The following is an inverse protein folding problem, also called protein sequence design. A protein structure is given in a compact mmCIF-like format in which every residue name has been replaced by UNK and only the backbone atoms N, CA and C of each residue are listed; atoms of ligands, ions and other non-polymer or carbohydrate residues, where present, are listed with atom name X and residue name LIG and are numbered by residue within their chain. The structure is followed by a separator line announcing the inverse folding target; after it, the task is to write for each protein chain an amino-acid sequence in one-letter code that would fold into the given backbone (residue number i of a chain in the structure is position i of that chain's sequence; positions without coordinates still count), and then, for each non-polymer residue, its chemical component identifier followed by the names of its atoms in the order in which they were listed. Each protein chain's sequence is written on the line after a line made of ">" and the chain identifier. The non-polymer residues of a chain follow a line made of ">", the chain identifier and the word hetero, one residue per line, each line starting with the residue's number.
data_IF_316110568417
#
_entry.id   IF_316110568417
#
_cell.length_a   1.000
_cell.length_b   1.000
_cell.length_c   1.000
_cell.angle_alpha   90.00
_cell.angle_beta   90.00
_cell.angle_gamma   90.00
#
_symmetry.space_group_name_H-M   'P 1'
#
loop_
_entity.id
_entity.type
_entity.pdbx_description
1 polymer ?
#
# COMPACT_ATOMS: atom_id res chain seq x y z
N UNK A 1 -21.62 25.37 -17.37
CA UNK A 1 -21.12 25.95 -15.91
C UNK A 1 -20.08 27.18 -16.75
N UNK A 2 -20.17 28.56 -15.97
CA UNK A 2 -19.31 29.94 -16.20
C UNK A 2 -18.06 29.92 -15.78
N UNK A 3 -17.60 29.81 -16.29
CA UNK A 3 -15.78 30.11 -15.81
C UNK A 3 -15.64 31.26 -14.86
N UNK A 4 -15.47 31.42 -13.73
CA UNK A 4 -15.13 31.95 -12.12
C UNK A 4 -14.36 32.96 -12.56
N UNK A 5 -13.44 33.12 -13.88
CA UNK A 5 -11.63 33.46 -13.79
C UNK A 5 -12.27 34.35 -15.12
N UNK A 6 -12.98 33.67 -16.67
CA UNK A 6 -13.01 35.14 -17.72
C UNK A 6 -14.92 35.52 -18.00
N UNK A 7 -15.60 34.52 -17.30
CA UNK A 7 -16.91 34.69 -17.49
C UNK A 7 -17.53 33.85 -18.70
N UNK A 8 -16.51 33.31 -19.37
CA UNK A 8 -16.78 32.22 -20.39
C UNK A 8 -18.06 30.71 -20.34
N UNK A 9 -18.83 30.87 -21.28
CA UNK A 9 -19.49 29.34 -21.07
C UNK A 9 -18.90 28.35 -21.32
N UNK A 10 -19.27 27.18 -20.92
CA UNK A 10 -18.38 25.86 -20.72
C UNK A 10 -19.36 24.66 -20.74
N UNK A 11 -19.04 23.88 -21.63
CA UNK A 11 -20.10 22.24 -21.38
C UNK A 11 -20.13 21.84 -19.97
N UNK A 12 -20.79 21.68 -19.52
CA UNK A 12 -21.39 21.09 -17.96
C UNK A 12 -20.11 19.91 -17.89
N UNK A 13 -19.56 18.71 -18.66
CA UNK A 13 -18.17 18.01 -18.97
C UNK A 13 -16.91 18.78 -18.56
N UNK A 14 -16.61 20.04 -18.81
CA UNK A 14 -15.45 20.72 -19.15
C UNK A 14 -14.76 20.83 -18.21
N UNK A 15 -13.21 20.09 -18.19
CA UNK A 15 -12.48 20.28 -17.13
C UNK A 15 -11.39 21.35 -17.02
N UNK A 16 -10.98 21.90 -18.02
CA UNK A 16 -10.58 23.33 -18.41
C UNK A 16 -11.74 24.31 -19.11
N UNK A 17 -11.69 25.16 -18.69
CA UNK A 17 -12.29 26.65 -19.98
C UNK A 17 -11.60 26.72 -21.43
N UNK A 18 -12.14 26.59 -21.90
CA UNK A 18 -11.70 26.35 -23.61
C UNK A 18 -10.96 28.33 -23.94
N UNK A 19 -11.83 29.10 -23.32
CA UNK A 19 -11.31 30.46 -23.88
C UNK A 19 -10.17 30.85 -22.88
N UNK A 20 -9.72 30.68 -21.74
CA UNK A 20 -9.24 31.27 -20.61
C UNK A 20 -7.80 30.06 -20.42
N UNK A 21 -8.05 28.44 -20.57
CA UNK A 21 -7.61 27.23 -20.11
C UNK A 21 -7.82 27.38 -18.60
N UNK A 22 -8.36 28.50 -17.13
CA UNK A 22 -8.36 27.90 -16.27
C UNK A 22 -9.46 27.02 -15.71
N UNK A 23 -8.98 25.90 -14.78
CA UNK A 23 -9.77 24.85 -14.61
C UNK A 23 -11.05 25.00 -13.82
N UNK A 24 -12.13 24.23 -14.50
CA UNK A 24 -13.29 24.52 -13.92
C UNK A 24 -14.13 23.46 -12.83
N UNK A 25 -14.39 23.91 -11.98
CA UNK A 25 -14.67 22.85 -10.61
C UNK A 25 -16.05 22.24 -11.19
N UNK A 26 -15.73 21.24 -11.77
CA UNK A 26 -16.93 20.48 -12.43
C UNK A 26 -15.77 18.87 -13.04
N UNK A 27 -14.36 19.41 -13.38
CA UNK A 27 -13.17 18.30 -13.57
C UNK A 27 -13.11 17.42 -12.24
N UNK A 28 -14.21 16.52 -12.17
CA UNK A 28 -13.82 15.11 -10.96
C UNK A 28 -12.69 14.37 -11.41
N UNK A 29 -11.65 14.79 -10.87
CA UNK A 29 -10.55 14.00 -10.89
C UNK A 29 -11.33 12.32 -11.51
N UNK A 30 -11.27 11.79 -12.08
CA UNK A 30 -11.48 10.10 -11.89
C UNK A 30 -10.56 9.71 -11.11
N UNK A 31 -11.00 9.49 -10.11
CA UNK A 31 -10.26 8.68 -8.82
C UNK A 31 -11.23 7.31 -9.06
N UNK A 32 -10.15 6.58 -9.99
CA UNK A 32 -10.61 5.53 -9.85
C UNK A 32 -11.61 4.52 -8.23
N UNK A 33 -12.41 4.24 -8.87
CA UNK A 33 -13.57 3.76 -7.91
C UNK A 33 -12.94 2.23 -7.45
N UNK A 34 -11.92 2.33 -6.15
CA UNK A 34 -12.03 1.30 -5.50
C UNK A 34 -12.29 1.95 -3.66
N UNK A 35 -13.30 1.12 -3.46
CA UNK A 35 -13.83 1.31 -2.12
C UNK A 35 -13.60 2.86 -1.25
N UNK A 36 -14.78 3.29 -1.16
CA UNK A 36 -15.17 4.06 0.17
C UNK A 36 -14.22 3.76 1.00
N UNK A 37 -13.24 3.09 1.58
CA UNK A 37 -12.41 2.79 2.88
C UNK A 37 -11.97 4.00 3.82
N UNK A 38 -13.63 3.76 4.63
CA UNK A 38 -14.04 4.71 5.94
C UNK A 38 -12.70 4.56 7.06
N UNK A 39 -11.71 4.38 7.05
CA UNK A 39 -11.05 3.79 8.28
C UNK A 39 -10.43 2.72 8.17
N UNK A 40 -9.14 1.95 9.31
CA UNK A 40 -8.52 0.90 9.33
C UNK A 40 -9.34 0.12 9.84
N UNK A 41 -9.92 -0.84 9.23
CA UNK A 41 -10.79 -2.16 9.95
C UNK A 41 -9.75 -2.64 10.45
N UNK A 42 -10.08 -3.54 11.83
CA UNK A 42 -9.92 -4.61 12.70
C UNK A 42 -10.00 -5.97 11.90
N UNK A 43 -9.16 -6.75 11.89
CA UNK A 43 -9.09 -7.84 10.84
C UNK A 43 -8.47 -8.98 11.37
N UNK A 44 -8.73 -10.46 11.78
CA UNK A 44 -7.76 -11.29 12.67
C UNK A 44 -7.04 -11.63 11.73
N UNK A 45 -5.65 -11.87 11.80
CA UNK A 45 -4.45 -12.13 11.47
C UNK A 45 -4.57 -13.70 10.87
N UNK A 46 -5.02 -14.38 11.81
CA UNK A 46 -5.27 -16.22 11.60
C UNK A 46 -6.42 -16.40 10.42
N UNK A 47 -7.58 -15.48 10.32
CA UNK A 47 -7.98 -15.71 9.25
C UNK A 47 -7.82 -15.48 7.93
N UNK A 48 -6.49 -14.06 8.01
CA UNK A 48 -6.18 -13.77 6.30
C UNK A 48 -4.83 -14.66 5.94
N UNK A 49 -4.35 -15.36 7.43
CA UNK A 49 -3.54 -16.15 6.73
C UNK A 49 -4.11 -17.74 5.80
N UNK A 50 -5.34 -18.12 6.66
CA UNK A 50 -6.27 -19.47 6.27
C UNK A 50 -6.75 -18.95 5.06
N UNK A 51 -7.30 -17.85 4.90
CA UNK A 51 -7.50 -17.54 3.58
C UNK A 51 -7.04 -17.13 2.36
N UNK A 52 -6.10 -16.75 3.11
CA UNK A 52 -4.86 -16.99 2.10
C UNK A 52 -4.11 -18.30 1.71
N UNK A 53 -3.73 -19.08 2.46
CA UNK A 53 -3.62 -20.48 1.91
C UNK A 53 -4.94 -21.60 1.42
N UNK A 54 -5.88 -21.26 1.52
CA UNK A 54 -6.98 -22.00 1.06
C UNK A 54 -7.62 -21.49 -0.63
N UNK A 55 -7.20 -20.14 -0.64
CA UNK A 55 -6.87 -19.77 -1.80
C UNK A 55 -5.95 -19.51 -2.56
N UNK A 56 -4.82 -20.21 -2.19
CA UNK A 56 -3.54 -19.98 -3.26
C UNK A 56 -3.17 -18.90 -3.27
N UNK A 57 -3.36 -17.94 -2.26
CA UNK A 57 -2.35 -16.80 -2.01
C UNK A 57 -3.92 -15.34 -3.01
N UNK A 58 -4.47 -15.55 -3.40
CA UNK A 58 -5.34 -15.05 -4.03
C UNK A 58 -5.86 -13.58 -3.06
N UNK A 59 -6.70 -14.39 -1.99
CA UNK A 59 -6.94 -13.82 -0.77
C UNK A 59 -5.92 -12.91 -0.57
N UNK A 60 -4.72 -13.36 -0.56
CA UNK A 60 -3.23 -12.57 0.05
C UNK A 60 -3.20 -10.70 -0.78
N UNK A 61 -3.27 -11.14 -1.84
CA UNK A 61 -3.45 -9.99 -2.58
C UNK A 61 -4.88 -9.06 -3.04
N UNK A 62 -5.74 -9.72 -3.00
CA UNK A 62 -7.17 -9.19 -2.43
C UNK A 62 -6.80 -8.24 -0.78
N UNK A 63 -6.60 -8.55 -0.29
CA UNK A 63 -6.17 -8.09 1.18
C UNK A 63 -5.18 -7.06 1.55
N UNK A 64 -3.89 -7.40 0.63
CA UNK A 64 -3.09 -5.96 0.23
C UNK A 64 -3.93 -4.27 -0.49
N UNK A 65 -4.91 -5.22 -1.35
CA UNK A 65 -5.76 -3.76 -2.33
C UNK A 65 -6.71 -3.33 -1.18
N UNK A 66 -7.34 -3.58 -0.50
CA UNK A 66 -7.88 -3.55 0.60
C UNK A 66 -7.13 -2.82 1.87
N UNK A 67 -5.90 -3.00 2.06
CA UNK A 67 -5.25 -2.57 3.19
C UNK A 67 -4.74 -1.02 2.64
N UNK A 68 -3.83 -1.64 1.45
CA UNK A 68 -3.47 0.35 1.14
C UNK A 68 -4.38 0.98 0.63
N UNK A 69 -5.76 0.95 0.50
CA UNK A 69 -6.87 1.92 0.54
C UNK A 69 -7.14 2.43 2.27
N UNK A 70 -7.57 1.69 2.86
CA UNK A 70 -7.60 2.34 4.19
C UNK A 70 -6.20 3.17 4.48
N UNK A 71 -5.03 2.50 4.51
CA UNK A 71 -3.92 3.48 4.51
C UNK A 71 -3.85 5.09 4.02
N UNK A 72 -4.41 4.63 2.89
CA UNK A 72 -4.35 5.79 2.41
C UNK A 72 -5.06 6.57 2.56
N UNK A 73 -6.24 6.59 2.76
CA UNK A 73 -7.45 7.17 3.27
C UNK A 73 -7.00 7.40 5.12
N UNK A 74 -6.21 7.02 5.91
CA UNK A 74 -5.58 7.54 6.51
C UNK A 74 -4.12 8.45 6.37
N UNK A 75 -4.35 9.14 5.32
CA UNK A 75 -3.24 10.35 4.95
C UNK A 75 -2.24 9.81 4.12
N UNK A 76 -1.84 7.97 3.77
CA UNK A 76 -0.92 7.62 3.07
C UNK A 76 -1.02 8.46 1.60
N UNK A 77 0.17 8.14 0.81
CA UNK A 77 0.24 8.04 -0.68
C UNK A 77 0.91 6.44 -1.44
N UNK A 78 0.25 5.54 -1.00
CA UNK A 78 0.82 3.84 -1.26
C UNK A 78 0.27 3.85 -3.32
N UNK A 79 1.51 3.85 -3.84
CA UNK A 79 1.04 2.97 -5.52
C UNK A 79 0.52 1.74 -5.63
N UNK A 80 0.20 1.69 -6.69
CA UNK A 80 -0.72 0.49 -6.99
C UNK A 80 -0.47 -0.95 -6.38
N UNK A 81 -1.48 -1.74 -5.66
CA UNK A 81 -0.59 -3.20 -5.87
C UNK A 81 -0.40 -4.06 -6.71
N UNK A 82 -0.56 -3.84 -8.00
CA UNK A 82 -0.11 -4.65 -9.35
C UNK A 82 1.27 -4.57 -9.36
N UNK A 83 1.84 -3.78 -8.35
CA UNK A 83 3.73 -3.68 -8.70
C UNK A 83 3.90 -5.21 -7.98
N UNK A 84 3.04 -5.90 -7.38
CA UNK A 84 3.75 -7.38 -6.22
C UNK A 84 3.61 -8.20 -7.40
N UNK A 85 3.42 -8.38 -8.82
CA UNK A 85 3.14 -9.04 -9.43
C UNK A 85 4.85 -9.21 -10.26
N UNK A 86 5.92 -8.28 -10.31
CA UNK A 86 6.61 -8.17 -10.98
C UNK A 86 7.97 -8.95 -10.00
N UNK A 87 9.01 -10.08 -10.48
CA UNK A 87 9.60 -10.53 -9.85
C UNK A 87 10.69 -9.80 -9.11
N UNK A 88 11.01 -8.59 -9.98
CA UNK A 88 12.36 -7.84 -10.11
C UNK A 88 12.78 -6.73 -8.47
N UNK A 89 10.83 -6.16 -8.73
CA UNK A 89 10.18 -5.60 -7.81
C UNK A 89 10.42 -6.18 -6.40
N UNK A 90 10.15 -7.43 -6.05
CA UNK A 90 10.37 -7.98 -4.68
C UNK A 90 11.39 -8.79 -4.11
N UNK A 91 12.69 -8.38 -5.14
CA UNK A 91 13.89 -8.61 -4.42
C UNK A 91 14.49 -7.18 -3.48
N UNK A 92 13.98 -6.52 -4.77
CA UNK A 92 14.67 -4.90 -3.76
C UNK A 92 13.35 -4.39 -2.98
N UNK A 93 11.82 -4.92 -2.71
CA UNK A 93 11.24 -4.61 -1.52
C UNK A 93 11.93 -5.22 -0.24
N UNK A 94 12.46 -6.34 -0.51
CA UNK A 94 12.58 -7.14 0.42
C UNK A 94 13.92 -6.99 1.15
N UNK A 95 14.39 -6.57 0.23
CA UNK A 95 15.71 -5.93 0.87
C UNK A 95 15.50 -4.81 1.54
N UNK A 96 14.78 -3.96 1.24
CA UNK A 96 14.18 -2.70 1.92
C UNK A 96 13.18 -3.22 3.07
N UNK A 97 12.66 -4.11 2.99
CA UNK A 97 12.46 -4.66 4.65
C UNK A 97 13.02 -4.85 5.32
N UNK A 98 13.79 -5.46 5.04
CA UNK A 98 15.07 -6.36 5.87
C UNK A 98 16.00 -5.09 6.46
N UNK A 99 16.28 -4.22 6.13
CA UNK A 99 17.14 -2.94 6.34
C UNK A 99 15.67 -2.20 7.46
N UNK A 100 14.68 -2.00 7.01
CA UNK A 100 13.32 -1.43 8.31
C UNK A 100 14.12 -2.36 9.49
N UNK A 101 13.72 -3.30 9.53
CA UNK A 101 14.23 -4.31 10.51
C UNK A 101 15.43 -4.19 11.15
N UNK A 102 16.19 -4.08 10.73
CA UNK A 102 17.70 -3.73 11.70
C UNK A 102 17.70 -2.09 12.18
N UNK A 103 16.89 -1.05 11.46
CA UNK A 103 16.76 0.36 12.08
C UNK A 103 15.57 0.08 13.46
N UNK A 104 14.78 -0.83 13.33
CA UNK A 104 13.59 -1.14 14.32
C UNK A 104 14.21 -1.53 15.32
N UNK A 105 15.22 -2.74 15.29
CA UNK A 105 15.78 -3.59 16.02
C UNK A 105 16.88 -3.27 16.97
N UNK A 106 17.60 -1.39 16.41
CA UNK A 106 18.51 -1.19 16.85
C UNK A 106 20.00 -1.82 17.04
N UNK A 107 19.90 -2.41 15.35
CA UNK A 107 20.95 -3.39 14.97
C UNK A 107 21.08 -4.79 16.20
N UNK A 108 19.81 -5.27 16.71
CA UNK A 108 19.91 -6.64 17.72
C UNK A 108 19.50 -7.96 15.92
N UNK A 109 19.17 -7.34 15.01
CA UNK A 109 19.25 -8.34 14.01
C UNK A 109 19.97 -7.39 12.68
N UNK A 110 20.88 -7.94 12.40
CA UNK A 110 21.60 -7.05 10.51
C UNK A 110 20.45 -7.14 9.51
N UNK A 111 20.11 -6.23 8.46
CA UNK A 111 19.51 -6.25 7.80
C UNK A 111 19.52 -7.42 6.18
N UNK A 112 21.19 -7.34 6.11
CA UNK A 112 21.03 -8.83 5.38
C UNK A 112 20.94 -10.16 6.11
N UNK A 113 21.11 -10.04 7.38
CA UNK A 113 20.72 -11.49 8.18
C UNK A 113 19.06 -11.40 8.00
N UNK A 114 18.14 -10.80 8.44
CA UNK A 114 17.07 -10.56 7.99
C UNK A 114 16.68 -11.05 6.66
N UNK A 115 17.20 -10.58 5.77
CA UNK A 115 16.99 -10.98 4.29
C UNK A 115 16.96 -11.95 3.93
N UNK A 116 18.16 -12.56 4.58
CA UNK A 116 18.71 -14.02 4.35
C UNK A 116 17.76 -14.98 4.69
N UNK A 117 17.00 -14.64 5.70
CA UNK A 117 15.90 -15.63 6.76
C UNK A 117 14.72 -15.52 5.67
N UNK A 118 14.41 -14.28 5.15
CA UNK A 118 13.31 -14.46 4.07
C UNK A 118 13.19 -15.15 2.99
N UNK A 119 14.45 -14.95 2.31
CA UNK A 119 14.29 -15.17 1.42
C UNK A 119 15.02 -16.88 1.24
N UNK A 120 16.04 -16.64 1.76
CA UNK A 120 16.45 -18.73 1.37
C UNK A 120 15.03 -19.44 2.39
N UNK A 121 14.64 -19.23 3.46
CA UNK A 121 13.36 -19.36 4.56
C UNK A 121 12.17 -19.47 4.72
N UNK A 122 11.96 -18.27 4.07
CA UNK A 122 10.52 -17.74 3.64
C UNK A 122 9.91 -17.62 5.09
N UNK A 123 8.41 -18.47 5.30
CA UNK A 123 7.61 -17.83 6.12
C UNK A 123 8.16 -18.54 7.52
N UNK A 124 9.47 -19.15 7.73
CA UNK A 124 10.22 -19.93 8.82
C UNK A 124 10.80 -18.46 9.14
N UNK A 125 11.94 -18.12 8.42
CA UNK A 125 12.68 -17.04 8.27
C UNK A 125 11.96 -15.47 9.27
N UNK A 126 10.45 -15.52 8.52
CA UNK A 126 9.58 -14.82 9.47
C UNK A 126 9.83 -15.01 10.61
N UNK A 127 9.04 -16.30 11.03
CA UNK A 127 8.71 -16.43 11.89
C UNK A 127 10.04 -15.43 13.07
N UNK A 128 11.20 -16.41 13.32
CA UNK A 128 12.05 -15.85 13.78
C UNK A 128 12.57 -14.37 14.19
N UNK A 129 12.29 -13.50 12.51
CA UNK A 129 12.62 -12.51 12.71
C UNK A 129 11.08 -11.36 14.34
N UNK A 130 10.06 -12.21 13.39
CA UNK A 130 8.57 -11.98 14.57
C UNK A 130 9.20 -12.13 15.85
N UNK A 131 10.14 -13.23 16.38
CA UNK A 131 10.25 -13.32 18.10
C UNK A 131 10.92 -11.93 18.05
N UNK A 132 12.38 -12.12 17.17
CA UNK A 132 13.28 -10.99 17.64
C UNK A 132 12.54 -9.36 17.76
N UNK A 133 11.34 -9.04 16.64
CA UNK A 133 11.06 -7.75 16.94
C UNK A 133 9.94 -7.74 18.08
N UNK A 134 9.34 -9.08 18.42
CA UNK A 134 8.63 -9.32 19.95
C UNK A 134 9.60 -9.24 21.42
N UNK A 135 10.72 -9.45 21.02
CA UNK A 135 11.23 -9.53 22.15
C UNK A 135 12.18 -7.60 22.31
N UNK A 136 12.35 -7.05 21.53
CA UNK A 136 12.77 -5.94 21.53
C UNK A 136 11.63 -5.31 21.85
N UNK A 137 10.46 -5.17 21.99
CA UNK A 137 8.80 -4.50 21.90
C UNK A 137 8.86 -4.76 23.21
N UNK A 138 9.23 -5.86 23.94
CA UNK A 138 9.07 -6.35 25.54
C UNK A 138 10.18 -5.69 26.60
N UNK A 139 10.97 -5.21 26.17
CA UNK A 139 12.23 -4.59 26.25
C UNK A 139 11.48 -2.45 26.54
#
# INVERSE_FOLDING_TARGET
>A
MFCTKCGAQNGEAAEFCTSCGNPLKGGSKATTGVGTATGLQRRDPIMVLIFSIITFGIYGYYWYVMTKLEMNASGTQIPTAWLIIIPIINFWWMWKFSEGIEQVTQGKMAGPVAFLLLFFIGMIGGAIIQDTLNKFVAE
#
